data_IF_432273413733
#
_entry.id   IF_432273413733
#
_cell.length_a   1.000
_cell.length_b   1.000
_cell.length_c   1.000
_cell.angle_alpha   90.00
_cell.angle_beta   90.00
_cell.angle_gamma   90.00
#
_symmetry.space_group_name_H-M   'P 1'
#
loop_
_entity.id
_entity.type
_entity.pdbx_description
1 polymer ?
2 polymer ?
3 non-polymer ?
4 non-polymer ?
5 non-polymer ?
6 non-polymer ?
7 non-polymer ?
8 water ?
#
# COMPACT_ATOMS: atom_id res chain seq x y z
N UNK A 2 23.29 -0.78 15.98
CA UNK A 2 22.24 -0.17 16.87
C UNK A 2 20.82 -0.24 16.24
N UNK A 3 20.73 -0.03 14.93
CA UNK A 3 19.42 0.11 14.26
C UNK A 3 18.59 -1.16 14.23
N UNK A 4 19.25 -2.31 14.28
CA UNK A 4 18.58 -3.61 14.23
C UNK A 4 17.81 -3.91 15.51
N UNK A 5 18.24 -3.32 16.63
CA UNK A 5 17.57 -3.50 17.91
C UNK A 5 16.74 -2.28 18.31
N UNK A 6 15.44 -2.49 18.50
CA UNK A 6 14.54 -1.44 18.96
C UNK A 6 14.52 -0.24 17.99
N UNK A 7 14.79 -0.52 16.71
CA UNK A 7 14.89 0.56 15.70
C UNK A 7 15.96 1.63 16.02
N UNK A 8 16.96 1.25 16.82
CA UNK A 8 17.98 2.21 17.25
C UNK A 8 17.45 3.34 18.14
N UNK A 9 16.24 3.15 18.65
CA UNK A 9 15.50 4.16 19.41
C UNK A 9 14.82 5.25 18.55
N UNK A 10 14.99 5.15 17.23
CA UNK A 10 14.45 6.15 16.28
C UNK A 10 12.94 5.97 16.11
N UNK A 11 12.23 7.06 15.96
CA UNK A 11 10.80 6.97 15.68
C UNK A 11 10.58 6.44 14.26
N UNK A 12 11.44 6.85 13.35
CA UNK A 12 11.31 6.50 11.90
C UNK A 12 12.56 5.78 11.42
N UNK A 13 13.42 6.39 10.60
CA UNK A 13 14.48 5.69 9.91
C UNK A 13 15.79 5.80 10.69
N UNK A 14 16.64 4.82 10.53
CA UNK A 14 17.87 4.68 11.36
C UNK A 14 19.04 4.29 10.48
N UNK A 15 20.20 4.93 10.64
CA UNK A 15 21.43 4.54 9.92
C UNK A 15 22.53 4.30 10.94
N UNK A 16 23.26 3.21 10.75
CA UNK A 16 24.49 2.94 11.53
C UNK A 16 25.69 3.63 10.87
N UNK A 17 26.61 4.10 11.70
CA UNK A 17 27.85 4.68 11.25
C UNK A 17 28.99 3.96 11.97
N UNK A 18 30.21 4.09 11.43
CA UNK A 18 31.35 3.38 12.02
C UNK A 18 31.66 3.99 13.39
N UNK A 19 31.81 3.12 14.38
CA UNK A 19 31.91 3.53 15.79
C UNK A 19 30.61 3.16 16.49
N UNK A 20 30.47 3.55 17.76
CA UNK A 20 29.19 3.40 18.47
C UNK A 20 28.26 4.55 18.06
N UNK A 21 28.12 4.77 16.74
CA UNK A 21 27.35 5.93 16.22
C UNK A 21 26.09 5.53 15.46
N UNK A 22 25.07 6.37 15.56
CA UNK A 22 23.77 6.09 14.92
C UNK A 22 23.16 7.44 14.55
N UNK A 23 22.47 7.52 13.40
CA UNK A 23 21.76 8.73 13.09
C UNK A 23 20.31 8.35 12.73
N UNK A 24 19.35 8.98 13.38
CA UNK A 24 17.94 8.80 13.01
C UNK A 24 17.60 9.81 11.95
N UNK A 25 16.59 9.48 11.14
CA UNK A 25 16.15 10.35 10.12
C UNK A 25 14.61 10.29 10.04
N UNK A 26 14.04 11.26 9.35
CA UNK A 26 12.60 11.34 9.18
C UNK A 26 12.25 11.42 7.70
N UNK A 27 11.04 10.96 7.41
CA UNK A 27 10.51 11.05 6.06
C UNK A 27 10.33 12.50 5.67
N UNK A 28 10.27 12.75 4.36
CA UNK A 28 9.87 14.05 3.90
C UNK A 28 8.56 14.45 4.56
N UNK A 29 8.44 15.73 4.91
CA UNK A 29 7.30 16.26 5.60
C UNK A 29 7.37 16.18 7.13
N UNK A 30 8.53 15.75 7.60
CA UNK A 30 8.81 15.67 9.06
C UNK A 30 10.22 16.21 9.29
N UNK A 31 10.44 16.69 10.52
CA UNK A 31 11.80 17.07 10.93
C UNK A 31 12.15 16.37 12.24
N UNK A 32 13.45 16.17 12.44
CA UNK A 32 13.98 15.46 13.62
C UNK A 32 14.12 16.46 14.77
N UNK A 33 13.63 16.06 15.93
CA UNK A 33 13.74 16.92 17.11
C UNK A 33 15.14 16.79 17.73
N UNK A 34 15.36 17.63 18.72
CA UNK A 34 16.71 17.69 19.35
C UNK A 34 17.06 16.50 20.20
N UNK A 35 16.09 15.65 20.52
CA UNK A 35 16.34 14.36 21.13
C UNK A 35 17.06 13.39 20.19
N UNK A 36 17.11 13.73 18.89
CA UNK A 36 17.80 12.95 17.89
C UNK A 36 17.06 11.70 17.45
N UNK A 37 15.83 11.53 17.92
CA UNK A 37 15.01 10.33 17.65
C UNK A 37 13.60 10.61 17.15
N UNK A 38 12.98 11.69 17.62
CA UNK A 38 11.57 11.96 17.38
C UNK A 38 11.38 12.74 16.09
N UNK A 39 10.25 12.51 15.42
CA UNK A 39 9.96 13.20 14.17
C UNK A 39 8.65 13.94 14.33
N UNK A 40 8.61 15.20 13.92
CA UNK A 40 7.43 16.03 14.00
C UNK A 40 7.03 16.56 12.62
N UNK A 41 5.71 16.58 12.32
CA UNK A 41 5.32 17.06 10.99
C UNK A 41 5.71 18.51 10.75
N UNK A 42 6.02 18.81 9.49
CA UNK A 42 6.43 20.12 9.03
C UNK A 42 5.42 20.67 7.99
N UNK A 43 4.49 19.80 7.61
CA UNK A 43 3.43 20.13 6.64
C UNK A 43 2.07 19.74 7.18
N UNK A 44 1.01 20.22 6.50
CA UNK A 44 -0.34 19.98 6.95
C UNK A 44 -0.76 18.51 6.86
N UNK A 45 -0.30 17.87 5.79
CA UNK A 45 -0.74 16.51 5.45
C UNK A 45 0.47 15.59 5.26
N UNK A 46 1.23 15.35 6.35
CA UNK A 46 2.33 14.44 6.26
C UNK A 46 1.85 13.00 5.97
N UNK A 47 2.70 12.22 5.33
CA UNK A 47 2.34 10.83 5.02
C UNK A 47 2.05 10.05 6.29
N UNK A 48 1.13 9.09 6.18
CA UNK A 48 0.94 8.08 7.24
C UNK A 48 0.24 8.57 8.50
N UNK A 49 -0.31 9.78 8.45
CA UNK A 49 -1.17 10.31 9.50
C UNK A 49 -2.58 10.54 9.00
N UNK A 50 -3.55 10.30 9.89
CA UNK A 50 -4.97 10.39 9.52
C UNK A 50 -5.57 11.68 10.08
N UNK A 51 -5.77 12.71 9.24
CA UNK A 51 -6.15 14.03 9.75
C UNK A 51 -7.37 14.05 10.69
N UNK A 52 -8.42 13.31 10.38
CA UNK A 52 -9.60 13.41 11.25
C UNK A 52 -9.37 12.81 12.64
N UNK A 53 -8.41 11.90 12.75
CA UNK A 53 -8.02 11.33 14.05
C UNK A 53 -6.96 12.20 14.74
N UNK A 54 -6.05 12.81 13.98
CA UNK A 54 -5.06 13.74 14.56
C UNK A 54 -5.72 15.00 15.13
N UNK A 55 -6.85 15.38 14.55
CA UNK A 55 -7.61 16.55 15.01
C UNK A 55 -8.55 16.21 16.17
N UNK A 56 -8.96 14.95 16.25
CA UNK A 56 -9.71 14.42 17.40
C UNK A 56 -8.84 14.44 18.68
N UNK A 57 -7.52 14.49 18.51
CA UNK A 57 -6.56 14.54 19.62
C UNK A 57 -5.72 15.83 19.69
N UNK A 58 -6.04 16.83 18.86
CA UNK A 58 -5.27 18.10 18.79
C UNK A 58 -5.51 19.02 20.00
N UNK B 1 -13.26 -7.43 0.92
CA UNK B 1 -12.81 -7.74 2.30
C UNK B 1 -13.93 -8.57 2.98
N UNK B 2 -13.55 -9.72 3.49
CA UNK B 2 -14.44 -10.64 4.23
C UNK B 2 -14.18 -10.52 5.73
N UNK B 3 -15.25 -10.33 6.50
CA UNK B 3 -15.19 -10.32 7.93
C UNK B 3 -14.57 -9.10 8.58
N UNK B 4 -14.51 -7.99 7.84
CA UNK B 4 -14.02 -6.72 8.39
C UNK B 4 -15.15 -5.80 8.79
N UNK B 5 -14.90 -4.49 8.70
CA UNK B 5 -15.85 -3.46 8.99
C UNK B 5 -15.71 -2.33 8.01
N UNK B 6 -16.69 -1.45 7.99
CA UNK B 6 -16.62 -0.24 7.17
C UNK B 6 -15.45 0.60 7.75
N UNK B 7 -14.58 1.03 6.86
CA UNK B 7 -13.54 2.02 7.27
C UNK B 7 -14.26 3.36 7.40
N UNK B 8 -14.31 3.95 8.61
CA UNK B 8 -14.98 5.22 8.71
C UNK B 8 -14.40 6.23 7.72
N UNK B 9 -15.30 6.97 7.06
CA UNK B 9 -14.92 7.90 6.00
C UNK B 9 -13.76 8.79 6.45
N UNK B 10 -12.70 8.79 5.67
CA UNK B 10 -11.51 9.60 6.02
C UNK B 10 -10.43 8.88 6.82
N UNK B 11 -10.72 7.69 7.35
CA UNK B 11 -9.72 6.90 8.09
C UNK B 11 -8.81 5.98 7.29
N UNK B 12 -9.09 5.86 5.98
CA UNK B 12 -8.23 5.15 5.05
C UNK B 12 -7.88 6.08 3.88
N UNK B 13 -7.29 7.27 4.16
CA UNK B 13 -7.26 8.37 3.18
C UNK B 13 -6.25 8.15 2.02
N UNK B 14 -5.46 7.09 2.11
CA UNK B 14 -4.50 6.67 1.08
C UNK B 14 -5.09 5.64 0.13
N UNK B 15 -6.30 5.17 0.42
CA UNK B 15 -6.90 4.13 -0.43
C UNK B 15 -7.24 4.71 -1.79
N UNK B 16 -6.93 3.96 -2.85
CA UNK B 16 -7.25 4.35 -4.21
C UNK B 16 -8.26 3.34 -4.78
N UNK B 17 -9.20 3.84 -5.59
CA UNK B 17 -10.06 2.95 -6.45
C UNK B 17 -9.59 3.17 -7.88
N UNK B 18 -9.31 2.07 -8.57
CA UNK B 18 -8.97 2.12 -9.99
C UNK B 18 -10.17 1.66 -10.81
N UNK B 19 -10.47 2.43 -11.84
CA UNK B 19 -11.60 2.18 -12.77
C UNK B 19 -11.06 2.03 -14.19
N UNK B 20 -11.76 1.19 -14.97
CA UNK B 20 -11.51 1.08 -16.40
C UNK B 20 -12.87 1.11 -17.08
N UNK B 21 -13.04 2.02 -18.04
CA UNK B 21 -14.43 2.41 -18.54
C UNK B 21 -15.62 2.62 -17.47
N UNK B 22 -15.26 3.31 -16.41
CA UNK B 22 -16.11 3.46 -15.26
C UNK B 22 -16.32 2.27 -14.34
N UNK B 23 -15.80 1.09 -14.68
CA UNK B 23 -16.02 -0.14 -13.92
C UNK B 23 -14.88 -0.36 -12.92
N UNK B 24 -15.21 -0.86 -11.75
CA UNK B 24 -14.21 -1.20 -10.69
C UNK B 24 -13.20 -2.18 -11.24
N UNK B 25 -11.91 -1.83 -11.18
CA UNK B 25 -10.83 -2.70 -11.63
C UNK B 25 -10.06 -3.34 -10.46
N UNK B 26 -9.65 -2.48 -9.53
CA UNK B 26 -8.69 -2.87 -8.49
C UNK B 26 -8.60 -1.74 -7.46
N UNK B 27 -7.89 -2.01 -6.38
CA UNK B 27 -7.49 -0.97 -5.44
C UNK B 27 -6.08 -0.50 -5.73
N UNK B 28 -5.65 0.45 -4.91
CA UNK B 28 -4.29 1.00 -4.97
C UNK B 28 -4.00 1.78 -3.69
N UNK B 29 -2.76 2.26 -3.59
CA UNK B 29 -2.31 3.02 -2.44
C UNK B 29 -1.59 4.27 -2.91
N UNK B 30 -2.02 5.41 -2.40
CA UNK B 30 -1.35 6.68 -2.71
C UNK B 30 -0.08 6.77 -1.86
N UNK B 31 1.06 7.04 -2.51
CA UNK B 31 2.34 7.20 -1.73
C UNK B 31 2.94 8.59 -1.88
N UNK B 32 2.45 9.38 -2.84
CA UNK B 32 2.83 10.77 -3.03
C UNK B 32 1.71 11.42 -3.83
N UNK B 33 1.79 12.73 -4.11
CA UNK B 33 0.65 13.32 -4.84
C UNK B 33 0.45 12.84 -6.29
N UNK B 34 1.47 12.28 -6.93
CA UNK B 34 1.26 11.76 -8.30
C UNK B 34 1.54 10.25 -8.42
N UNK B 35 1.86 9.56 -7.34
CA UNK B 35 2.24 8.15 -7.40
C UNK B 35 1.35 7.22 -6.61
N UNK B 36 0.88 6.16 -7.28
CA UNK B 36 0.03 5.13 -6.71
C UNK B 36 0.68 3.76 -6.90
N UNK B 37 0.64 2.94 -5.85
CA UNK B 37 1.18 1.58 -5.91
C UNK B 37 -0.05 0.66 -5.99
N UNK B 38 0.00 -0.27 -6.93
CA UNK B 38 -1.06 -1.26 -7.06
C UNK B 38 -0.44 -2.65 -7.39
N UNK B 39 -1.26 -3.58 -7.92
CA UNK B 39 -0.81 -4.93 -8.25
C UNK B 39 -0.70 -5.06 -9.77
N UNK B 40 0.40 -5.61 -10.25
CA UNK B 40 0.64 -5.81 -11.69
C UNK B 40 -0.52 -6.54 -12.38
N UNK B 41 -1.11 -7.55 -11.71
CA UNK B 41 -2.11 -8.40 -12.38
C UNK B 41 -3.39 -7.66 -12.75
N UNK B 42 -3.60 -6.51 -12.10
CA UNK B 42 -4.72 -5.65 -12.42
C UNK B 42 -4.73 -5.21 -13.86
N UNK B 43 -3.56 -5.27 -14.51
CA UNK B 43 -3.38 -4.70 -15.83
C UNK B 43 -3.13 -5.74 -16.92
N UNK B 44 -3.32 -7.01 -16.59
CA UNK B 44 -2.99 -8.10 -17.54
C UNK B 44 -3.84 -8.01 -18.82
N UNK B 45 -5.05 -7.48 -18.71
CA UNK B 45 -6.02 -7.55 -19.82
C UNK B 45 -6.49 -6.21 -20.33
N UNK B 46 -5.77 -5.13 -20.02
CA UNK B 46 -6.18 -3.82 -20.44
C UNK B 46 -5.99 -3.70 -21.94
N UNK B 47 -7.04 -3.28 -22.61
CA UNK B 47 -7.00 -3.08 -24.05
C UNK B 47 -6.72 -1.62 -24.32
N UNK B 48 -7.56 -0.74 -23.78
CA UNK B 48 -7.36 0.69 -23.97
C UNK B 48 -6.75 1.33 -22.73
N UNK B 49 -5.44 1.50 -22.80
CA UNK B 49 -4.64 1.97 -21.71
C UNK B 49 -4.94 3.41 -21.36
N UNK B 50 -5.76 4.09 -22.19
CA UNK B 50 -6.00 5.50 -21.97
C UNK B 50 -7.33 5.77 -21.23
N UNK B 51 -8.03 4.70 -20.85
CA UNK B 51 -9.28 4.80 -20.10
C UNK B 51 -9.13 4.31 -18.64
N UNK B 52 -7.93 4.37 -18.10
CA UNK B 52 -7.69 4.00 -16.70
C UNK B 52 -7.78 5.24 -15.84
N UNK B 53 -8.58 5.18 -14.77
CA UNK B 53 -8.79 6.30 -13.85
C UNK B 53 -8.47 5.86 -12.42
N UNK B 54 -7.81 6.75 -11.67
CA UNK B 54 -7.61 6.55 -10.25
C UNK B 54 -8.47 7.53 -9.48
N UNK B 55 -9.17 7.08 -8.46
CA UNK B 55 -10.00 7.92 -7.66
C UNK B 55 -9.47 7.90 -6.21
N UNK B 56 -9.23 9.10 -5.68
CA UNK B 56 -8.83 9.33 -4.30
C UNK B 56 -10.02 9.94 -3.54
N UNK B 57 -10.04 9.75 -2.23
CA UNK B 57 -11.07 10.32 -1.38
C UNK B 57 -12.43 9.63 -1.53
N UNK B 58 -12.43 8.45 -2.12
CA UNK B 58 -13.68 7.68 -2.31
C UNK B 58 -14.03 6.98 -1.01
N UNK B 59 -15.33 6.80 -0.79
CA UNK B 59 -15.78 6.05 0.37
C UNK B 59 -17.02 5.22 0.05
N UNK B 60 -18.11 5.90 -0.25
CA UNK B 60 -19.38 5.22 -0.62
C UNK B 60 -19.58 5.38 -2.11
N UNK B 61 -19.47 4.26 -2.85
CA UNK B 61 -19.54 4.28 -4.31
C UNK B 61 -20.93 4.64 -4.86
N UNK B 62 -21.93 4.61 -4.01
CA UNK B 62 -23.29 4.95 -4.42
C UNK B 62 -23.54 6.45 -4.54
N UNK B 63 -22.64 7.31 -4.00
CA UNK B 63 -22.91 8.73 -3.93
C UNK B 63 -21.68 9.56 -4.28
N UNK B 64 -21.91 10.80 -4.62
CA UNK B 64 -20.86 11.80 -4.80
C UNK B 64 -20.97 12.74 -3.62
N UNK B 65 -19.88 12.91 -2.85
CA UNK B 65 -19.97 13.85 -1.73
C UNK B 65 -19.03 15.05 -1.86
N UNK B 66 -18.25 15.11 -2.93
CA UNK B 66 -17.34 16.20 -3.18
C UNK B 66 -15.92 16.03 -2.69
N UNK B 67 -15.66 15.00 -1.91
CA UNK B 67 -14.26 14.72 -1.45
C UNK B 67 -13.48 13.88 -2.45
N UNK B 68 -14.19 13.28 -3.43
CA UNK B 68 -13.53 12.44 -4.43
C UNK B 68 -12.68 13.29 -5.33
N UNK B 69 -11.55 12.73 -5.76
CA UNK B 69 -10.70 13.33 -6.75
C UNK B 69 -10.27 12.27 -7.77
N UNK B 70 -10.62 12.48 -9.04
CA UNK B 70 -10.30 11.56 -10.11
C UNK B 70 -9.17 12.06 -10.97
N UNK B 71 -8.28 11.13 -11.35
CA UNK B 71 -7.16 11.46 -12.23
C UNK B 71 -6.97 10.37 -13.27
N UNK B 72 -6.56 10.76 -14.46
CA UNK B 72 -6.12 9.79 -15.44
C UNK B 72 -4.79 9.19 -15.06
N UNK B 73 -4.62 7.91 -15.38
CA UNK B 73 -3.38 7.19 -15.13
C UNK B 73 -2.49 7.38 -16.38
N UNK B 74 -1.38 8.08 -16.21
CA UNK B 74 -0.45 8.42 -17.31
C UNK B 74 0.59 7.33 -17.59
N UNK B 75 0.97 6.57 -16.57
CA UNK B 75 1.99 5.53 -16.75
C UNK B 75 1.64 4.38 -15.82
N UNK B 76 1.81 3.16 -16.30
CA UNK B 76 1.70 1.93 -15.47
C UNK B 76 3.03 1.22 -15.62
N UNK B 77 3.80 1.15 -14.54
CA UNK B 77 5.13 0.57 -14.56
C UNK B 77 5.13 -0.77 -13.80
N UNK B 78 5.61 -1.81 -14.49
CA UNK B 78 5.57 -3.17 -14.00
C UNK B 78 6.98 -3.78 -14.04
N UNK B 79 7.37 -4.54 -13.02
CA UNK B 79 8.73 -5.13 -13.05
C UNK B 79 8.88 -6.14 -14.20
N UNK B 80 10.07 -6.17 -14.79
CA UNK B 80 10.40 -7.11 -15.87
C UNK B 80 10.20 -8.57 -15.49
N UNK B 81 10.34 -8.85 -14.20
CA UNK B 81 10.23 -10.20 -13.65
C UNK B 81 8.79 -10.72 -13.43
N UNK B 82 7.80 -9.82 -13.53
CA UNK B 82 6.41 -10.20 -13.42
C UNK B 82 5.95 -10.91 -14.70
N UNK B 83 5.34 -12.08 -14.50
CA UNK B 83 4.69 -12.81 -15.58
C UNK B 83 3.16 -12.73 -15.51
N UNK B 84 2.52 -12.21 -16.54
CA UNK B 84 1.07 -12.07 -16.48
C UNK B 84 0.33 -13.32 -16.03
N UNK B 85 -0.63 -13.15 -15.14
CA UNK B 85 -1.49 -14.23 -14.65
C UNK B 85 -0.91 -15.02 -13.52
N UNK B 86 0.16 -14.51 -12.91
CA UNK B 86 0.83 -15.16 -11.79
C UNK B 86 0.92 -14.20 -10.59
N UNK B 87 1.55 -14.68 -9.50
CA UNK B 87 1.58 -14.00 -8.22
C UNK B 87 2.93 -13.33 -7.93
N UNK B 88 4.04 -13.92 -8.40
CA UNK B 88 5.36 -13.39 -8.05
C UNK B 88 5.59 -12.00 -8.71
N UNK B 89 6.15 -11.07 -7.96
CA UNK B 89 6.41 -9.70 -8.45
C UNK B 89 5.14 -8.92 -8.81
N UNK B 90 4.07 -9.16 -8.04
CA UNK B 90 2.77 -8.59 -8.34
C UNK B 90 2.68 -7.17 -7.76
N UNK B 91 3.28 -6.25 -8.50
CA UNK B 91 3.33 -4.86 -8.10
C UNK B 91 3.36 -3.97 -9.35
N UNK B 92 2.71 -2.83 -9.26
CA UNK B 92 2.70 -1.82 -10.31
C UNK B 92 2.84 -0.45 -9.67
N UNK B 93 3.57 0.43 -10.35
CA UNK B 93 3.69 1.82 -9.93
C UNK B 93 3.00 2.67 -11.00
N UNK B 94 2.02 3.47 -10.57
CA UNK B 94 1.21 4.25 -11.44
C UNK B 94 1.49 5.74 -11.25
N UNK B 95 1.75 6.44 -12.36
CA UNK B 95 1.92 7.88 -12.35
C UNK B 95 0.61 8.54 -12.78
N UNK B 96 0.11 9.49 -11.98
CA UNK B 96 -1.12 10.17 -12.30
C UNK B 96 -0.81 11.35 -13.27
N UNK B 97 -1.82 11.73 -14.08
CA UNK B 97 -1.64 12.77 -15.08
C UNK B 97 -1.45 14.16 -14.47
N UNK B 98 -2.03 14.34 -13.29
CA UNK B 98 -1.96 15.56 -12.51
C UNK B 98 -1.99 15.15 -11.06
N UNK B 99 -1.25 15.87 -10.18
CA UNK B 99 -1.28 15.50 -8.78
C UNK B 99 -2.67 15.60 -8.18
N UNK B 100 -2.95 14.73 -7.21
CA UNK B 100 -4.11 14.95 -6.34
C UNK B 100 -3.74 16.07 -5.37
N UNK B 101 -4.77 16.69 -4.80
CA UNK B 101 -4.62 17.73 -3.78
C UNK B 101 -4.79 17.08 -2.41
N UNK B 102 -3.79 17.19 -1.53
CA UNK B 102 -3.95 16.62 -0.23
C UNK B 102 -5.01 17.39 0.58
N UNK B 103 -5.85 16.61 1.25
CA UNK B 103 -6.97 17.11 2.05
C UNK B 103 -7.18 16.19 3.23
N UNK B 104 -8.15 16.51 4.10
CA UNK B 104 -8.44 15.60 5.17
C UNK B 104 -8.80 14.17 4.68
N UNK B 105 -9.26 14.06 3.44
CA UNK B 105 -9.73 12.80 2.90
C UNK B 105 -8.78 12.15 1.90
N UNK B 106 -7.66 12.82 1.66
CA UNK B 106 -6.69 12.39 0.64
C UNK B 106 -5.28 12.66 1.21
N UNK B 107 -4.61 11.57 1.60
CA UNK B 107 -3.30 11.60 2.25
C UNK B 107 -2.48 10.40 1.81
N UNK B 108 -1.19 10.61 1.45
CA UNK B 108 -0.40 9.46 1.12
C UNK B 108 -0.01 8.58 2.33
N UNK B 109 0.20 7.31 2.08
CA UNK B 109 0.77 6.38 3.01
C UNK B 109 2.28 6.46 2.86
N UNK B 110 3.03 6.38 3.97
CA UNK B 110 4.48 6.51 3.82
C UNK B 110 5.11 5.26 3.22
N UNK B 111 5.91 5.44 2.17
CA UNK B 111 6.71 4.33 1.66
C UNK B 111 7.97 4.27 2.51
N UNK B 112 8.15 3.19 3.27
CA UNK B 112 9.29 3.19 4.22
C UNK B 112 10.63 2.94 3.56
N UNK B 113 11.72 3.31 4.25
CA UNK B 113 13.02 2.79 3.86
C UNK B 113 13.08 1.26 4.01
N UNK B 114 13.86 0.62 3.15
CA UNK B 114 14.00 -0.84 3.15
C UNK B 114 14.45 -1.37 4.51
N UNK B 115 15.54 -0.82 5.04
CA UNK B 115 16.06 -1.28 6.33
C UNK B 115 15.01 -1.25 7.47
N UNK B 116 14.33 -0.14 7.60
CA UNK B 116 13.32 0.03 8.60
C UNK B 116 12.22 -0.99 8.39
N UNK B 117 11.82 -1.17 7.14
CA UNK B 117 10.71 -2.08 6.85
C UNK B 117 11.07 -3.51 7.21
N UNK B 118 12.30 -3.90 6.87
CA UNK B 118 12.82 -5.27 7.12
C UNK B 118 13.11 -5.54 8.60
N UNK B 119 13.72 -4.56 9.25
CA UNK B 119 14.20 -4.67 10.63
C UNK B 119 13.11 -4.46 11.64
N UNK B 120 12.12 -3.62 11.32
CA UNK B 120 11.11 -3.19 12.29
C UNK B 120 9.67 -3.49 11.89
N UNK B 121 9.25 -2.98 10.72
CA UNK B 121 7.85 -3.15 10.32
C UNK B 121 7.43 -4.62 10.13
N UNK B 122 8.36 -5.43 9.62
CA UNK B 122 8.12 -6.85 9.30
C UNK B 122 7.79 -7.66 10.54
N UNK B 123 8.13 -7.12 11.70
CA UNK B 123 7.79 -7.78 12.99
C UNK B 123 6.61 -7.20 13.73
N UNK B 124 5.95 -6.18 13.18
CA UNK B 124 4.69 -5.72 13.72
C UNK B 124 3.62 -6.76 13.33
N UNK B 125 2.92 -7.32 14.32
CA UNK B 125 2.07 -8.46 14.03
C UNK B 125 0.85 -8.14 13.16
N UNK B 126 0.10 -7.11 13.53
CA UNK B 126 -1.15 -6.82 12.84
C UNK B 126 -0.99 -5.58 11.96
N UNK B 127 -1.68 -5.62 10.80
CA UNK B 127 -1.71 -4.53 9.85
C UNK B 127 -3.09 -4.49 9.23
N UNK B 128 -3.42 -3.38 8.60
CA UNK B 128 -4.76 -3.17 8.05
C UNK B 128 -4.73 -3.38 6.55
N UNK B 129 -5.75 -4.08 6.07
CA UNK B 129 -5.98 -4.29 4.62
C UNK B 129 -7.37 -3.77 4.30
N UNK B 130 -7.51 -3.11 3.16
CA UNK B 130 -8.73 -2.43 2.84
C UNK B 130 -9.10 -2.54 1.36
N UNK B 131 -10.37 -2.33 1.08
CA UNK B 131 -10.87 -2.35 -0.28
C UNK B 131 -12.38 -2.40 -0.44
N UNK B 132 -12.80 -2.31 -1.69
CA UNK B 132 -14.21 -2.43 -2.08
C UNK B 132 -14.48 -3.81 -2.71
N UNK B 133 -13.69 -4.80 -2.36
CA UNK B 133 -13.85 -6.11 -2.94
C UNK B 133 -15.05 -6.87 -2.37
N UNK B 134 -15.14 -8.11 -2.79
CA UNK B 134 -16.24 -9.02 -2.31
C UNK B 134 -16.26 -9.16 -0.80
N UNK B 135 -17.48 -9.09 -0.27
CA UNK B 135 -17.73 -9.24 1.17
C UNK B 135 -17.76 -10.70 1.62
N UNK B 136 -17.87 -11.59 0.64
CA UNK B 136 -17.87 -13.05 0.82
C UNK B 136 -17.30 -13.66 -0.42
N UNK B 137 -16.71 -14.84 -0.29
CA UNK B 137 -16.33 -15.63 -1.43
C UNK B 137 -17.56 -15.87 -2.31
N UNK B 138 -17.44 -15.58 -3.61
CA UNK B 138 -18.53 -15.69 -4.58
C UNK B 138 -19.72 -14.77 -4.23
N UNK B 139 -19.44 -13.64 -3.57
CA UNK B 139 -20.43 -12.67 -3.19
C UNK B 139 -20.28 -11.33 -3.88
N UNK B 140 -21.21 -10.43 -3.59
CA UNK B 140 -21.26 -9.07 -4.12
C UNK B 140 -20.10 -8.24 -3.52
N UNK B 141 -19.62 -7.29 -4.28
CA UNK B 141 -18.61 -6.32 -3.79
C UNK B 141 -19.24 -5.28 -2.90
N UNK B 142 -18.40 -4.66 -2.07
CA UNK B 142 -18.85 -3.65 -1.13
C UNK B 142 -19.09 -2.30 -1.76
N UNK B 143 -20.12 -1.59 -1.30
CA UNK B 143 -20.38 -0.22 -1.73
C UNK B 143 -19.62 0.83 -0.84
N UNK B 144 -19.38 0.49 0.40
CA UNK B 144 -18.57 1.33 1.31
C UNK B 144 -17.23 0.66 1.51
N UNK B 145 -16.18 1.47 1.63
CA UNK B 145 -14.84 0.94 1.82
C UNK B 145 -14.74 0.16 3.10
N UNK B 146 -14.14 -1.02 3.02
CA UNK B 146 -14.02 -1.94 4.15
C UNK B 146 -12.56 -2.08 4.55
N UNK B 147 -12.35 -2.44 5.81
CA UNK B 147 -11.01 -2.59 6.36
C UNK B 147 -10.98 -3.77 7.32
N UNK B 148 -9.84 -4.43 7.37
CA UNK B 148 -9.65 -5.66 8.18
C UNK B 148 -8.28 -5.66 8.80
N UNK B 149 -8.20 -5.99 10.09
CA UNK B 149 -6.92 -6.17 10.77
C UNK B 149 -6.47 -7.61 10.58
N UNK B 150 -5.29 -7.81 10.00
CA UNK B 150 -4.76 -9.16 9.75
C UNK B 150 -3.35 -9.35 10.35
N UNK B 151 -3.08 -10.56 10.85
CA UNK B 151 -1.74 -10.82 11.37
C UNK B 151 -0.87 -11.43 10.31
N UNK B 152 0.42 -11.08 10.33
CA UNK B 152 1.40 -11.53 9.37
C UNK B 152 2.05 -12.79 9.89
N UNK B 153 2.33 -13.70 8.99
CA UNK B 153 2.99 -14.97 9.34
C UNK B 153 4.42 -14.95 8.81
N UNK B 154 5.38 -15.52 9.53
CA UNK B 154 6.67 -15.84 8.87
C UNK B 154 6.43 -16.92 7.82
N UNK B 155 7.18 -16.91 6.73
CA UNK B 155 6.85 -17.77 5.59
C UNK B 155 6.97 -19.26 5.93
N UNK B 156 7.94 -19.63 6.76
CA UNK B 156 8.02 -21.02 7.23
C UNK B 156 6.71 -21.42 7.91
N UNK B 157 6.20 -20.49 8.72
CA UNK B 157 4.97 -20.72 9.47
C UNK B 157 3.75 -20.74 8.55
N UNK B 158 3.78 -19.95 7.47
CA UNK B 158 2.69 -19.98 6.50
C UNK B 158 2.58 -21.36 5.86
N UNK B 159 3.72 -21.87 5.39
CA UNK B 159 3.77 -23.14 4.66
C UNK B 159 3.34 -24.32 5.54
N UNK B 160 3.83 -24.33 6.78
CA UNK B 160 3.42 -25.32 7.80
C UNK B 160 1.91 -25.26 8.09
N UNK B 161 1.39 -24.07 8.34
CA UNK B 161 -0.02 -23.87 8.69
C UNK B 161 -1.03 -24.01 7.55
N UNK B 162 -0.58 -24.03 6.28
CA UNK B 162 -1.49 -24.13 5.13
C UNK B 162 -1.86 -25.57 4.80
N UNK B 170 3.68 -21.97 -3.97
CA UNK B 170 4.99 -21.42 -3.57
C UNK B 170 4.97 -19.94 -3.17
N UNK B 171 5.26 -19.72 -1.90
CA UNK B 171 5.44 -18.39 -1.36
C UNK B 171 6.92 -18.07 -1.53
N UNK B 172 7.23 -17.01 -2.27
CA UNK B 172 8.60 -16.62 -2.51
C UNK B 172 8.99 -15.51 -1.52
N UNK B 173 10.26 -15.11 -1.61
CA UNK B 173 10.80 -14.04 -0.78
C UNK B 173 10.18 -12.68 -1.18
N UNK B 174 9.40 -12.68 -2.26
CA UNK B 174 8.77 -11.45 -2.76
C UNK B 174 7.34 -11.33 -2.28
N UNK B 175 6.92 -12.25 -1.42
CA UNK B 175 5.59 -12.30 -0.87
C UNK B 175 5.63 -12.52 0.62
N UNK B 176 4.46 -12.33 1.22
CA UNK B 176 4.19 -12.84 2.57
C UNK B 176 2.73 -13.21 2.72
N UNK B 177 2.46 -14.09 3.69
CA UNK B 177 1.10 -14.44 4.07
C UNK B 177 0.60 -13.61 5.22
N UNK B 178 -0.68 -13.28 5.21
CA UNK B 178 -1.31 -12.66 6.35
C UNK B 178 -2.79 -12.96 6.35
N UNK B 179 -3.37 -12.99 7.55
CA UNK B 179 -4.79 -13.23 7.70
C UNK B 179 -5.06 -14.44 8.59
N UNK B 180 -6.07 -15.21 8.18
CA UNK B 180 -6.69 -16.26 8.97
C UNK B 180 -6.93 -17.49 8.09
N UNK B 181 -6.77 -18.66 8.69
CA UNK B 181 -7.00 -19.94 7.99
C UNK B 181 -8.40 -20.58 8.21
N UNK B 182 -9.30 -19.90 8.91
CA UNK B 182 -10.64 -20.49 9.24
C UNK B 182 -11.80 -20.05 8.35
N UNK B 183 -11.47 -19.37 7.25
CA UNK B 183 -12.47 -18.90 6.32
C UNK B 183 -13.34 -17.74 6.75
N UNK B 184 -12.97 -17.08 7.86
CA UNK B 184 -13.84 -16.07 8.45
C UNK B 184 -13.48 -14.64 8.04
N UNK B 185 -12.21 -14.42 7.74
CA UNK B 185 -11.66 -13.06 7.56
C UNK B 185 -10.55 -13.10 6.52
N UNK B 186 -10.64 -12.26 5.50
CA UNK B 186 -9.64 -12.31 4.42
C UNK B 186 -9.81 -11.11 3.51
N UNK B 187 -8.79 -10.89 2.69
CA UNK B 187 -8.94 -10.05 1.53
C UNK B 187 -9.68 -10.90 0.49
N UNK B 188 -10.16 -10.28 -0.55
CA UNK B 188 -10.96 -11.03 -1.56
C UNK B 188 -10.95 -10.37 -2.90
N UNK B 189 -11.43 -11.10 -3.91
CA UNK B 189 -11.53 -10.53 -5.23
C UNK B 189 -12.19 -9.16 -5.22
N UNK B 190 -11.54 -8.21 -5.90
CA UNK B 190 -11.93 -6.84 -5.90
C UNK B 190 -11.03 -5.93 -5.03
N UNK B 191 -10.28 -6.54 -4.15
CA UNK B 191 -9.33 -5.83 -3.22
C UNK B 191 -7.93 -5.77 -3.78
N UNK B 192 -7.62 -6.56 -4.81
CA UNK B 192 -6.22 -6.57 -5.32
C UNK B 192 -5.72 -5.19 -5.60
N UNK B 193 -4.45 -4.99 -5.24
CA UNK B 193 -3.75 -3.72 -5.42
C UNK B 193 -3.84 -2.77 -4.23
N UNK B 194 -4.76 -3.03 -3.30
CA UNK B 194 -4.93 -2.19 -2.19
C UNK B 194 -3.84 -2.39 -1.13
N UNK B 195 -3.83 -1.51 -0.14
CA UNK B 195 -2.79 -1.47 0.85
C UNK B 195 -2.90 -2.49 1.96
N UNK B 196 -1.75 -2.94 2.39
CA UNK B 196 -1.51 -3.61 3.70
C UNK B 196 -0.61 -2.59 4.41
N UNK B 197 -1.23 -1.87 5.38
CA UNK B 197 -0.64 -0.72 6.07
C UNK B 197 -0.29 -1.11 7.50
N UNK B 198 0.90 -0.68 7.94
CA UNK B 198 1.47 -1.11 9.22
C UNK B 198 1.78 0.11 10.04
N UNK B 199 1.31 0.13 11.29
CA UNK B 199 1.48 1.25 12.20
C UNK B 199 2.75 1.05 13.03
N UNK B 200 3.55 2.11 13.16
CA UNK B 200 4.68 2.10 14.05
C UNK B 200 4.89 3.50 14.62
N UNK B 201 4.78 3.60 15.95
CA UNK B 201 5.00 4.85 16.69
C UNK B 201 4.34 6.08 16.06
N UNK B 202 3.04 5.92 15.77
CA UNK B 202 2.14 7.01 15.44
C UNK B 202 1.95 7.29 13.95
N UNK B 203 2.61 6.49 13.11
CA UNK B 203 2.63 6.69 11.64
C UNK B 203 2.42 5.37 10.96
N UNK B 204 1.74 5.43 9.82
CA UNK B 204 1.42 4.24 9.03
C UNK B 204 2.28 4.17 7.79
N UNK B 205 2.68 2.94 7.43
CA UNK B 205 3.60 2.67 6.36
C UNK B 205 3.09 1.59 5.42
N UNK B 206 3.46 1.65 4.15
CA UNK B 206 3.09 0.58 3.22
C UNK B 206 4.03 -0.61 3.35
N UNK B 207 3.49 -1.76 3.75
CA UNK B 207 4.25 -2.99 3.80
C UNK B 207 3.82 -4.09 2.84
N UNK B 208 2.59 -4.04 2.37
CA UNK B 208 2.16 -5.05 1.43
C UNK B 208 1.16 -4.53 0.42
N UNK B 209 1.04 -5.27 -0.67
CA UNK B 209 -0.02 -5.03 -1.66
C UNK B 209 -0.88 -6.29 -1.75
N UNK B 210 -2.21 -6.13 -1.67
CA UNK B 210 -3.14 -7.28 -1.87
C UNK B 210 -2.86 -7.89 -3.24
N UNK B 211 -2.44 -9.13 -3.26
CA UNK B 211 -2.19 -9.84 -4.53
C UNK B 211 -3.45 -10.68 -4.85
N UNK B 212 -3.31 -11.98 -5.05
CA UNK B 212 -4.49 -12.81 -5.41
C UNK B 212 -4.22 -14.28 -5.16
N UNK B 213 -5.30 -15.06 -5.34
CA UNK B 213 -5.36 -16.53 -5.17
C UNK B 213 -6.65 -17.02 -5.80
N UNK B 214 -6.87 -18.33 -5.79
CA UNK B 214 -8.16 -18.88 -6.29
C UNK B 214 -9.18 -18.78 -5.20
N UNK B 215 -10.11 -17.85 -5.33
CA UNK B 215 -11.11 -17.63 -4.30
C UNK B 215 -10.50 -17.03 -3.05
N UNK B 216 -11.32 -16.87 -2.02
CA UNK B 216 -10.88 -16.21 -0.81
C UNK B 216 -11.63 -16.80 0.34
N UNK B 217 -11.19 -16.45 1.56
CA UNK B 217 -11.82 -16.94 2.78
C UNK B 217 -11.95 -18.48 2.70
N UNK B 218 -10.85 -19.13 2.31
CA UNK B 218 -10.85 -20.60 2.13
C UNK B 218 -10.15 -21.22 3.31
N UNK B 219 -10.84 -22.15 3.98
CA UNK B 219 -10.24 -22.83 5.13
C UNK B 219 -8.91 -23.45 4.70
N UNK B 220 -7.87 -23.24 5.51
CA UNK B 220 -6.52 -23.74 5.25
C UNK B 220 -5.60 -22.84 4.43
N UNK B 221 -6.10 -21.68 4.02
CA UNK B 221 -5.35 -20.79 3.14
C UNK B 221 -5.35 -19.37 3.69
N UNK B 222 -4.19 -18.73 3.59
CA UNK B 222 -4.02 -17.34 4.01
C UNK B 222 -3.96 -16.45 2.78
N UNK B 223 -4.27 -15.18 2.97
CA UNK B 223 -4.05 -14.20 1.90
C UNK B 223 -2.57 -14.00 1.60
N UNK B 224 -2.29 -13.72 0.32
CA UNK B 224 -0.95 -13.50 -0.18
C UNK B 224 -0.81 -12.02 -0.53
N UNK B 225 0.31 -11.44 -0.07
CA UNK B 225 0.63 -10.02 -0.24
C UNK B 225 2.00 -9.88 -0.86
N UNK B 226 2.15 -8.91 -1.78
CA UNK B 226 3.43 -8.59 -2.28
C UNK B 226 4.25 -7.88 -1.21
N UNK B 227 5.49 -8.34 -1.04
CA UNK B 227 6.37 -7.85 0.04
C UNK B 227 7.08 -6.58 -0.44
N UNK B 228 6.48 -5.45 -0.09
CA UNK B 228 6.85 -4.16 -0.66
C UNK B 228 8.31 -3.79 -0.34
N UNK B 229 8.84 -4.31 0.76
CA UNK B 229 10.22 -4.01 1.15
C UNK B 229 11.25 -4.41 0.07
N UNK B 230 10.91 -5.40 -0.74
CA UNK B 230 11.81 -5.86 -1.80
C UNK B 230 11.89 -4.90 -2.96
N UNK B 231 10.93 -3.96 -3.02
CA UNK B 231 10.73 -3.05 -4.17
C UNK B 231 11.02 -1.59 -3.86
N UNK B 232 11.48 -1.24 -2.64
CA UNK B 232 11.58 0.17 -2.27
C UNK B 232 12.55 0.90 -3.18
N UNK B 233 13.74 0.32 -3.39
CA UNK B 233 14.74 0.93 -4.26
C UNK B 233 14.27 1.05 -5.71
N UNK B 234 13.58 0.03 -6.19
CA UNK B 234 13.01 -0.01 -7.54
C UNK B 234 12.00 1.13 -7.71
N UNK B 235 11.09 1.26 -6.71
CA UNK B 235 10.08 2.33 -6.70
C UNK B 235 10.71 3.70 -6.64
N UNK B 236 11.69 3.88 -5.75
CA UNK B 236 12.31 5.17 -5.58
C UNK B 236 13.03 5.64 -6.84
N UNK B 237 13.74 4.73 -7.50
CA UNK B 237 14.41 5.10 -8.74
C UNK B 237 13.41 5.52 -9.81
N UNK B 238 12.30 4.78 -9.90
CA UNK B 238 11.30 5.13 -10.91
C UNK B 238 10.64 6.45 -10.62
N UNK B 239 10.42 6.78 -9.35
CA UNK B 239 9.77 8.06 -9.04
C UNK B 239 10.68 9.27 -9.33
N UNK B 240 11.98 9.03 -9.47
CA UNK B 240 12.95 10.08 -9.90
C UNK B 240 13.10 10.18 -11.42
N UNK B 241 12.45 9.29 -12.17
CA UNK B 241 12.63 9.21 -13.62
C UNK B 241 11.62 10.07 -14.36
N UNK B 242 11.98 10.54 -15.55
CA UNK B 242 11.01 11.21 -16.41
C UNK B 242 10.01 10.25 -17.05
N UNK B 243 8.75 10.69 -17.21
CA UNK B 243 7.74 9.91 -17.92
C UNK B 243 8.16 9.59 -19.36
N UNK B 244 7.69 8.45 -19.86
CA UNK B 244 7.93 8.02 -21.23
C UNK B 244 6.62 7.89 -21.99
N UNK B 245 6.62 8.19 -23.31
CA UNK B 245 5.43 8.02 -24.10
C UNK B 245 4.94 6.57 -24.01
N UNK B 246 3.64 6.40 -24.04
CA UNK B 246 3.01 5.09 -23.96
C UNK B 246 2.74 4.73 -22.48
N UNK B 247 1.53 4.34 -22.17
CA UNK B 247 1.17 4.18 -20.76
C UNK B 247 1.97 3.05 -20.09
N UNK B 248 1.94 1.84 -20.66
CA UNK B 248 2.65 0.73 -20.04
C UNK B 248 4.13 0.85 -20.22
N UNK B 249 4.86 0.64 -19.13
CA UNK B 249 6.33 0.57 -19.13
C UNK B 249 6.77 -0.63 -18.33
N UNK B 250 7.55 -1.52 -18.93
CA UNK B 250 8.15 -2.59 -18.18
C UNK B 250 9.55 -2.15 -17.84
N UNK B 251 9.89 -2.18 -16.56
CA UNK B 251 11.15 -1.67 -16.03
C UNK B 251 11.94 -2.80 -15.42
N UNK B 252 13.27 -2.84 -15.67
CA UNK B 252 14.05 -3.90 -15.11
C UNK B 252 13.93 -4.00 -13.60
N UNK B 253 13.87 -5.24 -13.13
CA UNK B 253 13.96 -5.56 -11.73
C UNK B 253 15.03 -6.65 -11.55
N UNK B 254 15.95 -6.45 -10.59
CA UNK B 254 16.07 -5.36 -9.63
C UNK B 254 16.42 -3.99 -10.23
X LIG C 1 16.16 14.14 9.22
X LIG C 1 15.65 13.31 8.26
X LIG C 1 15.25 15.33 9.35
X LIG C 1 14.92 15.91 8.09
X LIG C 1 16.08 16.31 10.13
X LIG C 1 15.27 17.32 10.57
X LIG D 1 -18.48 8.68 -3.05
X LIG E 1 -0.59 3.86 -25.02
X LIG F 1 9.88 -14.38 6.50
X LIG F 1 10.30 -12.97 6.61
X LIG F 1 10.77 -15.03 5.54
X LIG F 1 9.94 -15.03 7.82
X LIG F 1 8.52 -14.48 6.00
X LIG G 1 15.67 9.28 -16.49
X LIG G 1 16.60 9.70 -17.58
X LIG G 1 14.59 10.28 -16.40
X LIG G 1 15.16 7.95 -16.83
X LIG G 1 16.41 9.24 -15.22
X LIG H 1 -8.65 -10.74 -10.67
X LIG H 1 -4.93 -13.62 -16.12
X LIG H 1 -8.97 -12.50 -7.52
X LIG H 1 -7.47 -14.06 -1.29
X LIG H 1 -9.55 -12.67 -10.03
X LIG H 1 -4.06 -14.08 -17.15
X LIG H 1 -6.07 -11.55 -15.61
X LIG H 1 -8.07 -13.22 -4.71
X LIG H 1 -8.11 -11.96 -5.27
X LIG H 1 -9.00 -12.00 -8.89
X LIG H 1 -8.44 -10.82 -9.35
X LIG H 1 -9.36 -11.92 -11.07
X LIG H 1 -7.71 -14.45 -2.51
X LIG H 1 -4.30 -15.37 -17.27
X LIG H 1 -7.36 -12.69 -1.24
X LIG H 1 -5.62 -14.72 -15.69
X LIG H 1 -7.80 -13.36 -3.34
X LIG H 1 -5.17 -15.73 -16.46
X LIG H 1 -4.98 -12.30 -15.64
X LIG H 1 -8.38 -9.70 -11.52
X LIG H 1 -7.58 -12.23 -2.53
X LIG H 1 -8.33 -11.71 -6.63
X LIG H 1 -5.92 -10.30 -15.08
X LIG H 1 -9.45 -13.60 -7.21
X LIG H 1 -7.85 -10.01 -12.78
X LIG H 1 -7.15 -11.93 -16.09
X LIG H 1 -7.82 -9.86 -8.61
X LIG H 1 -7.33 -14.92 -0.21
X LIG H 1 -7.65 -10.96 -3.10
X LIG H 1 -7.85 -10.85 -4.47
X LIG H 1 -7.52 -8.98 -13.68
X LIG H 1 -7.00 -9.29 -15.07
X LIG H 1 -6.69 -14.80 -14.61
X LIG H 1 -8.59 -8.36 -11.15
X LIG H 1 -3.08 -13.24 -17.91
X LIG H 1 -8.26 -7.38 -12.09
X LIG H 1 -7.75 -7.65 -13.36
#
# INVERSE_FOLDING_TARGET
LICVNENGGCEQYCSDHTGTKRSCRCHEGYSLLADGVSCTPTVEYPCGKIPILEKRNASKPQGR
IVGGKVCPKGECPWQVLLLVNGAQLCGGTLINTIWVVSAAHCFDKIKNWRNLIAVLGEHDLSEHDGDEQSRRVAQVIIPSTYVPGTTNHDIALLRLHQPVVLTDHVVPLCLPERTFSERTLAFVRFSLVSGWGQLLDRGATALELMVLNVPRLMTQDCLQQSRKVGDSPNITEYMFCAGYSDGSKDSCKGDSGGPHATHYRGTWYLTGIVSWGQGCATVGHFGVYTRVSQYIEWLQKLMRSEPRPGVLLRAPFP
GOL C1 O1 C2 O2 C3 O3
CA CA
CL CL
SO4 S O1 O2 O3 O4
SO4 S O1 O2 O3 O4
7YM N3 C5 C7 C8 C10 C13 C17 C21 C22 C1 C2 N4 N6 N9 N11 C12 C14 O15 N16 C18 C19 N20 N23 O24 C25 O26 O27 N28 C29 C30 C31 C32 C33 C34 C35 C36 C37
#
